data_IF_455073510659
#
_entry.id   IF_455073510659
#
_cell.length_a   1.000
_cell.length_b   1.000
_cell.length_c   1.000
_cell.angle_alpha   90.00
_cell.angle_beta   90.00
_cell.angle_gamma   90.00
#
_symmetry.space_group_name_H-M   'P 1'
#
loop_
_entity.id
_entity.type
_entity.pdbx_description
1 polymer ?
#
# COMPACT_ATOMS: atom_id res chain seq x y z
N UNK A 1 1.67 -9.99 -13.32
CA UNK A 1 3.11 -10.32 -12.80
C UNK A 1 2.30 -11.77 -11.98
N UNK A 2 1.07 -12.37 -11.75
CA UNK A 2 1.22 -13.37 -11.27
C UNK A 2 0.85 -14.44 -11.37
N UNK A 3 1.07 -14.63 -12.72
CA UNK A 3 1.15 -16.18 -13.85
C UNK A 3 2.29 -17.22 -13.46
N UNK A 4 3.35 -16.62 -12.87
CA UNK A 4 4.13 -17.64 -11.76
C UNK A 4 4.17 -17.00 -10.58
N UNK A 5 5.51 -17.57 -9.61
CA UNK A 5 5.74 -16.61 -8.43
C UNK A 5 6.61 -15.76 -8.67
N UNK A 6 6.18 -14.72 -8.10
CA UNK A 6 7.04 -13.25 -8.48
C UNK A 6 8.11 -13.14 -7.61
N UNK A 7 8.12 -13.64 -6.39
CA UNK A 7 9.40 -13.83 -5.40
C UNK A 7 10.60 -14.53 -5.85
N UNK A 8 10.29 -15.62 -7.40
CA UNK A 8 11.25 -16.62 -7.52
C UNK A 8 11.88 -15.96 -8.73
N UNK A 9 11.16 -15.64 -10.03
CA UNK A 9 11.65 -14.87 -10.92
C UNK A 9 12.34 -13.32 -10.48
N UNK A 10 11.49 -12.87 -9.90
CA UNK A 10 11.68 -11.10 -9.27
C UNK A 10 12.74 -11.28 -8.16
N UNK A 11 13.40 -12.38 -7.51
CA UNK A 11 14.51 -12.51 -6.24
C UNK A 11 15.46 -11.15 -6.36
N UNK A 12 16.68 -11.16 -7.53
CA UNK A 12 16.87 -10.70 -7.57
C UNK A 12 17.23 -9.34 -7.20
N UNK A 13 15.79 -8.67 -8.45
CA UNK A 13 15.41 -7.00 -8.10
C UNK A 13 14.47 -6.69 -6.84
N UNK A 14 14.13 -7.65 -6.10
CA UNK A 14 13.63 -7.69 -4.80
C UNK A 14 14.67 -7.54 -3.96
N UNK A 15 15.39 -8.18 -4.25
CA UNK A 15 16.82 -8.61 -2.96
C UNK A 15 17.37 -6.23 -2.83
N UNK A 16 17.64 -6.20 -4.69
CA UNK A 16 18.21 -4.54 -4.55
C UNK A 16 17.43 -3.58 -4.31
N UNK A 17 16.35 -3.68 -4.62
CA UNK A 17 14.90 -2.47 -4.16
C UNK A 17 15.70 -1.99 -2.37
N UNK A 18 16.50 -3.27 -1.95
CA UNK A 18 16.65 -2.77 -0.09
C UNK A 18 17.70 -2.19 -0.12
N UNK A 19 18.47 -2.73 -0.89
CA UNK A 19 20.35 -2.48 -0.92
C UNK A 19 20.85 -1.15 -2.15
N UNK A 20 19.77 0.11 -2.07
CA UNK A 20 20.06 1.10 -2.53
C UNK A 20 21.04 2.10 -2.07
N UNK A 21 21.83 2.70 -2.58
CA UNK A 21 22.75 3.75 -1.74
C UNK A 21 22.42 5.15 -2.35
N UNK A 22 22.95 6.67 -2.01
CA UNK A 22 22.79 7.58 -2.75
C UNK A 22 23.77 7.81 -3.63
N UNK A 23 22.95 7.99 -4.67
CA UNK A 23 24.07 8.20 -6.24
C UNK A 23 24.42 9.82 -6.46
N UNK A 24 25.39 9.71 -6.99
CA UNK A 24 26.16 10.61 -7.33
C UNK A 24 25.59 12.08 -7.77
N UNK A 25 24.18 11.69 -8.96
CA UNK A 25 23.67 12.28 -9.84
C UNK A 25 22.30 13.20 -8.79
N UNK A 26 21.98 12.24 -7.33
CA UNK A 26 20.92 12.54 -6.94
C UNK A 26 19.89 11.45 -6.67
N UNK A 27 19.32 11.01 -5.84
CA UNK A 27 18.50 10.13 -5.71
C UNK A 27 19.08 8.67 -4.94
N UNK A 28 18.50 7.52 -5.27
CA UNK A 28 19.25 6.16 -4.75
C UNK A 28 19.75 5.12 -6.15
N UNK A 29 21.03 4.54 -6.05
CA UNK A 29 21.07 3.51 -6.96
C UNK A 29 21.21 2.25 -6.36
N UNK A 30 20.89 0.80 -7.09
CA UNK A 30 21.16 -0.30 -6.24
C UNK A 30 22.53 -0.74 -7.20
N UNK A 31 23.36 -1.32 -6.70
CA UNK A 31 24.08 -2.32 -6.95
C UNK A 31 24.23 -3.38 -8.05
N UNK A 32 24.84 -4.28 -8.19
CA UNK A 32 24.17 -4.94 -9.79
C UNK A 32 23.01 -6.06 -9.04
N UNK A 33 22.33 -6.43 -10.37
CA UNK A 33 21.19 -6.83 -10.50
C UNK A 33 21.82 -8.34 -10.42
N UNK A 34 22.44 -8.79 -11.34
CA UNK A 34 22.92 -9.97 -11.76
C UNK A 34 24.14 -10.15 -10.52
N UNK A 35 24.07 -11.74 -10.52
CA UNK A 35 25.16 -12.26 -9.96
C UNK A 35 25.85 -13.82 -10.43
N UNK A 36 25.92 -13.59 -11.77
CA UNK A 36 26.16 -14.98 -12.19
C UNK A 36 27.35 -14.67 -13.22
N UNK A 37 27.99 -16.05 -13.58
CA UNK A 37 29.28 -15.59 -14.83
C UNK A 37 28.70 -15.28 -15.73
N UNK A 38 28.84 -14.46 -16.91
CA UNK A 38 28.41 -14.34 -18.13
C UNK A 38 29.95 -14.20 -19.07
N UNK A 39 29.43 -14.61 -20.53
CA UNK A 39 30.53 -14.59 -21.16
C UNK A 39 30.82 -13.10 -21.43
N UNK A 40 32.35 -13.21 -21.81
CA UNK A 40 33.22 -11.68 -22.18
C UNK A 40 32.37 -10.80 -22.80
N UNK A 41 31.41 -11.02 -23.77
CA UNK A 41 30.78 -10.62 -24.82
C UNK A 41 29.82 -9.65 -24.05
N UNK A 42 29.50 -10.51 -22.97
CA UNK A 42 28.09 -9.92 -22.15
C UNK A 42 28.66 -9.25 -20.65
N UNK A 43 29.93 -9.06 -20.82
CA UNK A 43 30.50 -8.26 -19.15
C UNK A 43 29.58 -6.99 -19.03
N UNK A 44 29.40 -6.82 -20.20
CA UNK A 44 28.68 -5.06 -19.57
C UNK A 44 27.33 -4.95 -18.94
N UNK A 45 26.20 -6.55 -18.57
CA UNK A 45 25.59 -6.56 -18.30
C UNK A 45 26.22 -7.03 -16.65
N UNK A 46 27.12 -7.45 -16.11
CA UNK A 46 27.03 -7.90 -14.66
C UNK A 46 27.26 -5.93 -14.01
N UNK A 47 27.22 -4.78 -14.75
CA UNK A 47 27.55 -3.38 -13.86
C UNK A 47 26.03 -2.93 -14.02
N UNK A 48 24.96 -3.66 -14.30
CA UNK A 48 23.34 -2.75 -14.41
C UNK A 48 22.67 -3.21 -13.20
N UNK A 49 22.81 -2.30 -12.62
CA UNK A 49 21.82 -2.10 -11.12
C UNK A 49 20.37 -0.97 -11.46
N UNK A 50 19.63 -0.77 -10.75
CA UNK A 50 18.78 -0.04 -10.54
C UNK A 50 18.83 1.44 -10.54
N UNK A 51 18.84 2.07 -11.43
CA UNK A 51 18.98 3.29 -11.09
C UNK A 51 17.80 4.12 -10.51
N UNK A 52 18.02 5.86 -9.94
CA UNK A 52 17.71 6.12 -9.45
C UNK A 52 16.54 6.72 -9.98
N UNK A 53 15.76 6.78 -10.87
CA UNK A 53 14.86 7.41 -11.71
C UNK A 53 13.63 6.34 -12.63
N UNK A 54 14.16 4.96 -11.78
CA UNK A 54 13.38 3.74 -12.49
C UNK A 54 12.42 2.86 -11.23
N UNK A 55 11.09 3.06 -11.67
CA UNK A 55 9.53 2.49 -10.83
C UNK A 55 9.63 1.08 -11.68
N UNK A 56 8.75 0.07 -10.79
CA UNK A 56 8.43 -1.24 -11.58
C UNK A 56 6.68 -0.66 -11.09
N UNK A 57 6.21 -1.15 -12.01
CA UNK A 57 4.93 -1.04 -12.00
C UNK A 57 3.94 -2.66 -12.68
N UNK A 58 4.06 -3.16 -11.85
CA UNK A 58 3.04 -4.60 -11.92
C UNK A 58 1.74 -4.29 -12.28
N UNK A 59 1.25 -5.14 -12.72
CA UNK A 59 -0.22 -5.55 -13.02
C UNK A 59 -0.38 -7.09 -12.65
N UNK A 60 -1.49 -7.35 -11.91
CA UNK A 60 -2.31 -8.57 -12.08
C UNK A 60 -3.68 -8.75 -12.23
N UNK A 61 -4.43 -9.58 -12.43
CA UNK A 61 -5.62 -10.29 -12.82
C UNK A 61 -5.79 -11.00 -11.32
N UNK A 62 -7.02 -10.71 -10.85
CA UNK A 62 -7.15 -11.65 -9.73
C UNK A 62 -7.95 -12.71 -10.02
N UNK A 63 -9.21 -12.79 -11.06
CA UNK A 63 -9.75 -13.86 -11.51
C UNK A 63 -8.81 -14.94 -12.19
N UNK A 64 -8.15 -14.18 -12.58
CA UNK A 64 -7.42 -15.77 -13.04
C UNK A 64 -6.10 -16.32 -12.28
N UNK A 65 -6.10 -15.39 -11.24
CA UNK A 65 -4.70 -15.99 -10.29
C UNK A 65 -4.44 -17.45 -10.06
N UNK A 66 -3.38 -18.19 -10.13
CA UNK A 66 -3.11 -18.93 -9.67
C UNK A 66 -2.10 -19.21 -8.61
N UNK A 67 -1.88 -18.08 -8.12
CA UNK A 67 -0.59 -17.88 -7.23
C UNK A 67 -1.01 -16.10 -6.68
N UNK A 68 -1.41 -16.38 -5.17
CA UNK A 68 -1.58 -15.14 -4.15
C UNK A 68 0.12 -14.64 -4.20
N UNK A 69 -0.06 -12.81 -3.72
CA UNK A 69 1.24 -12.66 -3.58
C UNK A 69 1.93 -13.55 -2.16
N UNK A 70 3.03 -13.44 -2.18
CA UNK A 70 3.79 -13.69 -1.04
C UNK A 70 4.18 -12.68 0.02
N UNK A 71 4.38 -12.97 1.20
CA UNK A 71 4.60 -11.21 2.12
C UNK A 71 6.08 -10.76 1.69
N UNK A 72 6.99 -11.62 0.99
CA UNK A 72 8.24 -11.15 0.46
C UNK A 72 7.77 -9.95 -0.42
N UNK A 73 7.09 -10.18 -1.31
CA UNK A 73 6.42 -9.07 -2.51
C UNK A 73 5.81 -8.28 -1.76
N UNK A 74 4.92 -8.31 -1.31
CA UNK A 74 3.71 -7.31 -0.18
C UNK A 74 4.82 -6.55 0.40
N UNK A 75 5.42 -7.40 1.42
CA UNK A 75 6.57 -6.05 1.98
C UNK A 75 7.23 -4.93 1.05
N UNK A 76 7.24 -5.11 -0.18
CA UNK A 76 8.33 -4.71 -0.74
C UNK A 76 7.54 -3.64 -2.02
N UNK A 77 6.08 -3.69 -2.09
CA UNK A 77 5.61 -3.14 -3.46
C UNK A 77 4.18 -2.43 -2.16
N UNK A 78 3.13 -1.44 -2.75
CA UNK A 78 2.04 -0.74 -2.42
C UNK A 78 1.53 -1.56 -3.75
N UNK A 79 -0.08 -1.84 -3.03
CA UNK A 79 -0.53 -2.39 -3.89
C UNK A 79 -2.39 -1.57 -4.48
N UNK A 80 -2.11 -1.24 -5.53
CA UNK A 80 -3.80 -0.69 -6.37
C UNK A 80 -4.22 -1.64 -6.86
N UNK A 81 -5.33 -1.82 -6.25
CA UNK A 81 -6.63 -2.11 -6.49
C UNK A 81 -7.52 -1.29 -7.53
N UNK A 82 -8.42 -2.04 -8.61
CA UNK A 82 -8.47 -1.52 -9.57
C UNK A 82 -10.23 -2.06 -9.82
N UNK A 83 -11.48 -2.10 -8.69
CA UNK A 83 -12.75 -2.15 -8.50
C UNK A 83 -13.71 -1.53 -8.72
N UNK A 84 -13.55 -0.37 -9.16
CA UNK A 84 -14.62 0.53 -9.03
C UNK A 84 -14.69 0.73 -10.66
N UNK A 85 -16.10 0.39 -11.30
CA UNK A 85 -16.33 0.44 -12.45
C UNK A 85 -17.64 1.54 -12.33
N UNK A 86 -17.34 2.42 -14.10
CA UNK A 86 -18.38 3.22 -14.20
C UNK A 86 -18.88 2.66 -15.47
N UNK A 87 -19.73 2.11 -15.67
CA UNK A 87 -19.99 1.86 -17.22
C UNK A 87 -20.81 2.94 -17.72
N UNK A 88 -21.13 3.82 -16.64
CA UNK A 88 -21.76 5.16 -17.67
C UNK A 88 -20.73 5.95 -18.30
N UNK A 89 -19.46 5.84 -18.02
CA UNK A 89 -18.34 6.49 -18.76
C UNK A 89 -17.88 5.72 -19.66
N UNK A 90 -18.62 5.77 -20.59
CA UNK A 90 -18.53 5.14 -22.04
C UNK A 90 -17.92 5.75 -23.05
N UNK A 91 -18.54 7.01 -23.23
CA UNK A 91 -18.46 8.03 -23.66
C UNK A 91 -16.83 8.33 -23.41
N UNK A 92 -15.83 8.78 -24.78
CA UNK A 92 -14.59 9.49 -24.27
C UNK A 92 -14.56 11.05 -24.02
N UNK A 93 -15.41 11.13 -22.69
CA UNK A 93 -15.15 12.60 -22.54
C UNK A 93 -14.35 12.59 -21.98
N UNK A 94 -13.10 13.13 -22.60
CA UNK A 94 -11.36 13.61 -21.94
C UNK A 94 -11.36 14.97 -23.24
N UNK A 95 -11.80 16.23 -22.47
CA UNK A 95 -10.31 16.85 -22.74
C UNK A 95 -9.48 16.31 -21.68
N UNK A 96 -8.59 15.77 -22.14
CA UNK A 96 -7.09 15.14 -21.38
C UNK A 96 -6.87 16.69 -21.26
N UNK A 97 -5.67 16.51 -20.13
CA UNK A 97 -4.81 17.80 -19.78
C UNK A 97 -4.78 18.55 -20.78
N UNK A 98 -4.82 19.65 -21.34
CA UNK A 98 -4.35 20.50 -21.91
C UNK A 98 -2.57 20.53 -22.31
N UNK A 99 -2.42 20.55 -21.73
CA UNK A 99 -0.96 20.09 -21.77
C UNK A 99 -0.54 19.22 -20.89
N UNK A 100 0.61 18.13 -21.27
CA UNK A 100 1.57 17.08 -20.87
C UNK A 100 2.42 18.34 -19.67
N UNK A 101 2.39 18.13 -18.33
CA UNK A 101 3.20 19.02 -17.57
C UNK A 101 4.45 17.88 -17.31
N UNK A 102 5.75 18.43 -17.73
CA UNK A 102 6.32 17.89 -17.96
C UNK A 102 7.07 17.64 -16.65
N UNK A 103 7.43 16.36 -16.08
CA UNK A 103 8.11 15.45 -14.86
C UNK A 103 9.66 15.58 -15.14
N UNK A 104 9.96 16.65 -13.72
CA UNK A 104 11.59 16.05 -14.06
C UNK A 104 12.04 14.83 -13.35
N UNK A 105 13.24 14.06 -13.86
CA UNK A 105 13.48 12.99 -13.51
C UNK A 105 14.00 13.41 -11.72
N UNK A 106 14.54 14.33 -11.24
CA UNK A 106 14.18 14.73 -9.74
C UNK A 106 13.40 14.46 -8.87
N UNK A 107 12.19 14.43 -9.81
CA UNK A 107 10.53 14.03 -9.08
C UNK A 107 10.16 13.09 -8.76
N UNK A 108 11.17 12.01 -9.14
CA UNK A 108 11.63 10.28 -9.34
C UNK A 108 12.36 9.91 -7.63
N UNK A 109 12.88 10.99 -7.71
CA UNK A 109 13.55 10.75 -6.39
C UNK A 109 13.29 10.67 -5.22
N UNK A 110 13.60 9.30 -4.59
CA UNK A 110 13.17 9.19 -3.46
C UNK A 110 14.25 10.30 -2.20
N UNK A 111 13.55 10.88 -1.53
CA UNK A 111 13.77 11.65 -0.16
C UNK A 111 14.87 10.84 0.98
N UNK A 112 14.67 9.84 0.63
CA UNK A 112 15.38 8.70 1.71
C UNK A 112 15.02 7.24 1.77
N UNK A 113 16.34 6.39 1.46
CA UNK A 113 15.52 5.22 1.53
C UNK A 113 14.96 4.63 2.76
N UNK A 114 15.26 5.34 3.63
CA UNK A 114 14.56 4.88 5.03
C UNK A 114 14.76 5.83 6.29
N UNK A 115 13.55 5.63 7.12
CA UNK A 115 13.35 7.03 7.48
C UNK A 115 14.80 8.05 8.69
N UNK A 116 15.55 6.97 8.85
CA UNK A 116 16.77 7.52 9.36
C UNK A 116 17.66 8.20 8.54
N UNK A 117 17.76 8.24 7.01
CA UNK A 117 18.24 9.47 6.35
C UNK A 117 17.46 10.60 5.86
N UNK A 118 16.44 11.12 6.57
CA UNK A 118 15.87 12.00 6.12
C UNK A 118 16.44 12.95 6.99
N UNK A 119 17.14 13.93 6.00
CA UNK A 119 18.21 15.23 6.73
C UNK A 119 16.52 16.28 7.23
N UNK A 120 17.47 16.86 8.77
CA UNK A 120 16.56 17.47 9.62
C UNK A 120 14.94 17.85 9.35
N UNK A 121 13.97 16.92 9.34
CA UNK A 121 12.57 17.59 8.76
C UNK A 121 12.13 18.92 9.86
N UNK A 122 11.40 19.68 9.14
CA UNK A 122 10.74 20.38 10.01
C UNK A 122 9.57 19.98 11.14
N UNK A 123 9.66 20.44 11.91
CA UNK A 123 8.46 20.24 13.31
C UNK A 123 6.79 19.54 12.74
N UNK A 124 6.71 19.89 11.67
CA UNK A 124 5.45 19.46 11.05
C UNK A 124 5.62 18.28 10.01
N UNK A 125 6.66 18.14 9.57
CA UNK A 125 6.89 16.58 8.94
C UNK A 125 7.39 15.62 9.91
N UNK A 126 7.98 16.25 11.52
CA UNK A 126 7.94 15.17 12.67
C UNK A 126 6.37 14.86 13.23
N UNK A 127 5.35 15.64 13.15
CA UNK A 127 4.37 15.18 13.87
C UNK A 127 3.38 14.44 12.40
N UNK A 128 4.16 14.41 11.70
CA UNK A 128 2.88 13.31 10.85
C UNK A 128 3.96 12.07 10.52
N UNK A 129 5.51 11.82 10.68
CA UNK A 129 6.29 10.58 11.27
C UNK A 129 5.56 10.02 12.52
N UNK A 130 5.45 11.05 13.42
CA UNK A 130 4.96 10.68 14.50
C UNK A 130 3.34 9.93 14.83
N UNK A 131 2.51 10.73 14.11
CA UNK A 131 1.11 9.92 13.72
C UNK A 131 1.04 8.88 12.95
N UNK A 132 2.08 8.73 12.20
CA UNK A 132 2.17 6.93 11.66
C UNK A 132 3.00 5.99 12.61
N UNK A 133 3.85 6.59 12.83
CA UNK A 133 4.30 5.89 14.00
C UNK A 133 2.95 5.35 15.18
N UNK A 134 2.35 6.24 15.51
CA UNK A 134 1.60 5.72 16.33
C UNK A 134 0.27 5.05 16.11
N UNK A 135 0.13 4.83 15.16
CA UNK A 135 -1.17 4.81 14.07
C UNK A 135 -1.02 3.17 13.90
N UNK A 136 0.97 2.83 13.38
CA UNK A 136 0.99 1.41 12.96
C UNK A 136 1.85 0.80 14.19
N UNK A 137 2.38 1.41 15.56
CA UNK A 137 2.18 1.03 16.99
C UNK A 137 0.76 0.31 17.26
N UNK A 138 -0.48 0.89 17.20
CA UNK A 138 -1.48 0.51 17.56
C UNK A 138 -2.28 -0.51 16.72
N UNK A 139 -2.23 -0.50 14.97
CA UNK A 139 -2.13 -1.46 13.89
C UNK A 139 -1.40 -2.62 14.32
N UNK A 140 -0.34 -2.73 14.60
CA UNK A 140 0.93 -3.87 15.28
C UNK A 140 0.35 -4.76 16.37
N UNK A 141 -0.26 -4.03 17.55
CA UNK A 141 -0.97 -4.74 18.67
C UNK A 141 -2.38 -5.48 18.46
N UNK A 142 -2.50 -5.29 17.24
CA UNK A 142 -3.99 -5.55 16.75
C UNK A 142 -3.39 -7.24 15.79
N UNK A 143 -2.42 -6.49 14.80
CA UNK A 143 -1.61 -7.84 13.73
C UNK A 143 -0.95 -8.60 14.51
N UNK A 144 -0.61 -8.57 16.01
CA UNK A 144 0.63 -9.44 16.93
C UNK A 144 -0.48 -10.82 17.12
N UNK A 145 -1.68 -10.83 16.87
CA UNK A 145 -2.64 -12.17 17.66
C UNK A 145 -2.46 -13.25 16.25
N UNK A 146 -2.58 -12.61 15.10
CA UNK A 146 -2.58 -13.51 13.84
C UNK A 146 -0.89 -13.70 13.41
N UNK A 147 0.24 -13.17 13.94
CA UNK A 147 1.60 -13.05 13.23
C UNK A 147 1.39 -12.17 12.38
N UNK A 148 0.93 -11.06 12.00
CA UNK A 148 0.68 -10.45 10.68
C UNK A 148 1.54 -9.13 11.08
N UNK A 149 1.98 -8.98 11.81
CA UNK A 149 3.21 -7.56 12.09
C UNK A 149 3.66 -7.12 11.29
N UNK A 150 3.46 -5.32 11.17
CA UNK A 150 5.14 -4.93 9.90
C UNK A 150 5.76 -4.54 10.83
N UNK A 151 6.79 -4.63 10.35
CA UNK A 151 8.08 -3.88 10.43
C UNK A 151 8.97 -2.40 10.21
N UNK A 152 9.83 -2.36 10.34
CA UNK A 152 10.64 -0.54 10.20
C UNK A 152 10.36 -0.35 8.95
N UNK A 153 10.60 -2.07 8.31
CA UNK A 153 10.18 -1.03 6.35
C UNK A 153 9.17 -0.86 5.83
N UNK A 154 8.27 -1.32 6.49
CA UNK A 154 6.55 -0.73 6.12
C UNK A 154 6.51 0.43 6.56
N UNK A 155 6.72 0.36 8.16
CA UNK A 155 6.74 2.04 8.74
C UNK A 155 7.54 3.27 7.65
N UNK A 156 9.09 3.00 7.26
CA UNK A 156 9.47 4.00 6.75
C UNK A 156 8.69 4.31 5.11
N UNK A 157 8.57 3.29 4.82
CA UNK A 157 7.67 3.40 3.53
C UNK A 157 6.35 4.28 3.50
N UNK A 158 5.56 3.53 4.61
CA UNK A 158 3.87 4.40 4.66
C UNK A 158 4.33 5.62 5.08
N UNK A 159 5.80 6.31 6.07
CA UNK A 159 5.63 7.80 6.65
C UNK A 159 6.11 8.51 5.24
N UNK A 160 7.07 7.65 4.58
CA UNK A 160 7.85 8.33 3.07
C UNK A 160 6.57 8.66 2.07
N UNK A 161 5.92 7.73 1.88
CA UNK A 161 4.76 7.92 1.44
C UNK A 161 3.71 8.93 1.57
N UNK A 162 3.41 9.17 3.09
CA UNK A 162 2.44 10.53 3.36
C UNK A 162 3.60 11.68 3.63
N UNK A 163 4.50 12.04 3.31
CA UNK A 163 5.15 12.99 3.60
C UNK A 163 5.64 13.57 2.11
N UNK A 164 5.31 12.59 1.28
CA UNK A 164 5.96 12.91 -0.28
C UNK A 164 4.19 13.30 -0.99
N UNK A 165 3.19 12.42 -0.65
CA UNK A 165 1.84 12.69 -0.72
C UNK A 165 1.02 14.26 -0.49
N UNK A 166 1.81 14.96 0.45
CA UNK A 166 1.66 16.30 1.34
C UNK A 166 2.07 17.36 0.26
N UNK A 167 3.37 17.23 -0.77
CA UNK A 167 3.95 17.58 -1.49
C UNK A 167 3.39 17.83 -3.16
N UNK A 168 1.99 16.69 -3.04
CA UNK A 168 1.57 16.36 -4.04
C UNK A 168 -0.42 16.24 -3.77
N UNK A 169 -0.55 16.98 -2.47
CA UNK A 169 -2.10 16.56 -2.08
C UNK A 169 -2.62 17.20 -3.19
N UNK A 170 -3.19 18.32 -3.98
CA UNK A 170 -4.07 18.38 -5.06
C UNK A 170 -4.09 16.95 -6.13
N UNK A 171 -3.46 16.55 -6.29
CA UNK A 171 -3.77 14.88 -6.51
C UNK A 171 -4.31 13.95 -5.95
N UNK A 172 -4.55 14.00 -4.28
CA UNK A 172 -5.39 13.24 -3.54
C UNK A 172 -6.56 13.33 -3.55
N UNK A 173 -7.17 13.22 -4.33
CA UNK A 173 -8.76 13.66 -4.43
C UNK A 173 -9.53 12.65 -4.80
N UNK A 174 -10.71 12.38 -4.28
CA UNK A 174 -11.96 11.89 -5.64
C UNK A 174 -12.06 12.39 -6.34
N UNK A 175 -13.14 11.65 -7.53
CA UNK A 175 -13.60 12.26 -8.74
C UNK A 175 -14.48 13.33 -8.84
N UNK A 176 -15.30 13.45 -7.41
CA UNK A 176 -15.93 14.40 -7.12
C UNK A 176 -14.94 15.62 -6.26
N UNK A 177 -13.67 15.42 -5.74
CA UNK A 177 -13.11 16.59 -5.84
C UNK A 177 -12.53 16.92 -4.10
N UNK A 178 -13.42 15.53 -3.12
CA UNK A 178 -13.04 15.10 -2.25
C UNK A 178 -11.80 15.09 -1.93
N UNK A 179 -10.98 15.57 -0.50
CA UNK A 179 -9.76 15.21 -0.75
C UNK A 179 -9.65 13.64 0.58
N UNK A 180 -8.51 13.20 -0.10
CA UNK A 180 -8.57 11.88 0.58
C UNK A 180 -6.83 11.38 1.35
N UNK A 181 -6.79 10.80 2.62
CA UNK A 181 -6.31 11.28 3.52
C UNK A 181 -5.26 9.73 3.03
N UNK A 182 -4.01 10.58 2.71
CA UNK A 182 -2.31 9.62 2.08
C UNK A 182 -2.38 8.43 3.58
N UNK A 183 -2.90 9.03 4.36
CA UNK A 183 -2.69 7.64 5.67
C UNK A 183 -3.36 6.71 5.37
N UNK A 184 -4.68 6.85 4.77
CA UNK A 184 -5.55 6.10 4.82
C UNK A 184 -5.39 5.10 3.64
N UNK A 185 -5.25 6.04 2.48
CA UNK A 185 -4.57 4.85 1.31
C UNK A 185 -3.72 4.20 1.62
N UNK A 186 -2.27 5.02 2.30
CA UNK A 186 -1.23 4.07 2.32
C UNK A 186 -1.38 2.66 3.74
N UNK A 187 -2.41 2.32 4.57
CA UNK A 187 -3.21 1.91 5.78
C UNK A 187 -3.51 0.49 4.54
N UNK A 188 -4.99 1.30 3.60
CA UNK A 188 -5.14 0.34 2.40
C UNK A 188 -4.56 -0.35 1.45
N UNK A 189 -3.34 0.24 1.10
CA UNK A 189 -2.76 -0.21 0.27
C UNK A 189 -1.39 -1.71 0.13
N UNK A 190 -0.87 -1.01 2.00
CA UNK A 190 0.14 -1.82 2.22
C UNK A 190 0.27 -2.15 3.55
N UNK A 191 -1.19 -2.35 4.43
CA UNK A 191 -1.22 -2.91 5.62
C UNK A 191 -2.15 -3.99 5.22
N UNK A 192 -3.55 -3.72 4.75
CA UNK A 192 -4.57 -4.82 4.79
C UNK A 192 -4.19 -6.14 3.69
N UNK A 193 -3.52 -5.95 2.31
CA UNK A 193 -3.10 -7.15 1.66
C UNK A 193 -2.67 -8.14 2.34
N UNK A 194 -1.58 -7.89 3.51
CA UNK A 194 -1.31 -9.15 4.24
C UNK A 194 -2.24 -9.58 4.93
N UNK A 195 -3.43 -9.14 5.42
CA UNK A 195 -4.71 -9.65 6.42
C UNK A 195 -5.60 -10.98 5.15
N UNK A 196 -5.29 -12.30 5.34
CA UNK A 196 -5.89 -12.95 4.52
C UNK A 196 -6.08 -14.38 5.56
N UNK A 197 -7.18 -15.03 5.51
CA UNK A 197 -7.89 -16.21 6.26
C UNK A 197 -9.17 -16.37 6.55
N UNK A 198 -9.38 -17.86 7.70
CA UNK A 198 -10.73 -17.80 7.85
C UNK A 198 -10.38 -18.08 9.76
N UNK A 199 -9.55 -17.78 9.76
CA UNK A 199 -8.93 -18.17 11.87
C UNK A 199 -9.61 -17.25 12.35
N UNK A 200 -9.89 -17.62 13.62
CA UNK A 200 -10.50 -16.78 14.96
C UNK A 200 -9.24 -15.64 15.38
N UNK A 201 -7.85 -15.97 15.01
CA UNK A 201 -7.15 -14.42 15.09
C UNK A 201 -7.01 -13.94 14.10
N UNK A 202 -7.51 -13.84 12.84
CA UNK A 202 -7.94 -13.51 11.58
C UNK A 202 -9.42 -12.81 11.53
N UNK A 203 -10.24 -13.31 12.21
CA UNK A 203 -11.61 -12.66 13.01
C UNK A 203 -11.51 -11.64 13.72
N UNK A 204 -11.03 -11.42 14.93
CA UNK A 204 -10.87 -10.72 15.93
C UNK A 204 -9.46 -9.45 15.22
N UNK A 205 -8.63 -9.82 14.54
CA UNK A 205 -7.93 -9.05 13.94
C UNK A 205 -8.41 -7.49 13.26
N UNK A 206 -9.42 -8.22 12.18
CA UNK A 206 -10.22 -7.55 11.19
C UNK A 206 -11.60 -7.12 11.98
N UNK A 207 -12.12 -7.72 13.21
CA UNK A 207 -12.89 -6.47 14.17
C UNK A 207 -12.24 -5.15 14.96
N UNK A 208 -11.14 -5.88 15.49
CA UNK A 208 -10.17 -4.62 15.95
C UNK A 208 -9.73 -3.44 15.68
N UNK A 209 -9.47 -4.14 13.68
CA UNK A 209 -8.83 -2.78 12.99
C UNK A 209 -10.42 -2.20 12.74
N UNK A 210 -11.04 -2.69 12.43
CA UNK A 210 -12.51 -2.04 11.71
C UNK A 210 -13.54 -1.25 12.76
N UNK A 211 -13.22 -1.01 14.13
CA UNK A 211 -13.37 -0.45 15.44
C UNK A 211 -12.48 1.10 15.05
N UNK A 212 -11.31 0.80 15.19
CA UNK A 212 -10.03 1.55 15.60
C UNK A 212 -10.29 2.20 14.27
N UNK A 213 -10.35 1.57 12.63
CA UNK A 213 -10.80 2.84 11.81
C UNK A 213 -12.01 3.32 11.33
N UNK A 214 -12.81 3.36 12.31
CA UNK A 214 -14.18 3.93 12.07
C UNK A 214 -14.28 4.80 13.27
N UNK A 215 -13.99 4.59 14.10
CA UNK A 215 -14.05 5.66 15.92
C UNK A 215 -12.38 5.78 16.45
N UNK A 216 -11.35 5.14 16.18
CA UNK A 216 -10.12 5.24 16.92
C UNK A 216 -10.03 4.07 17.90
N UNK A 217 -11.35 3.44 18.09
CA UNK A 217 -11.38 2.38 19.14
C UNK A 217 -11.24 0.66 18.81
N UNK A 218 -10.62 -0.14 19.00
CA UNK A 218 -11.13 -1.43 18.77
C UNK A 218 -12.01 -1.88 19.54
N UNK A 219 -13.05 -3.12 18.65
CA UNK A 219 -13.92 -3.84 19.03
C UNK A 219 -13.54 -5.02 19.63
N UNK A 220 -14.35 -5.17 20.95
CA UNK A 220 -14.46 -6.28 21.63
C UNK A 220 -14.69 -7.39 21.40
N UNK A 221 -16.32 -7.49 21.03
CA UNK A 221 -17.14 -8.36 20.29
C UNK A 221 -18.03 -8.13 19.04
N UNK A 222 -18.30 -9.14 18.51
CA UNK A 222 -18.73 -8.88 17.15
C UNK A 222 -19.89 -8.11 16.86
N UNK A 223 -20.62 -7.66 17.91
CA UNK A 223 -21.87 -6.86 18.00
C UNK A 223 -22.19 -5.56 17.91
N UNK A 224 -20.54 -5.09 18.20
CA UNK A 224 -20.28 -3.38 17.92
C UNK A 224 -20.54 -3.58 16.45
N UNK A 225 -19.73 -4.54 15.60
CA UNK A 225 -19.50 -4.07 14.00
C UNK A 225 -20.86 -3.94 13.51
N UNK A 226 -22.69 -4.51 14.32
CA UNK A 226 -23.22 -4.21 13.67
C UNK A 226 -23.89 -2.96 13.01
N UNK A 227 -23.49 -1.89 14.17
CA UNK A 227 -23.71 -0.60 13.63
C UNK A 227 -23.04 0.12 12.36
N UNK A 228 -21.27 -0.23 12.33
CA UNK A 228 -20.80 -0.10 10.98
C UNK A 228 -20.92 -0.53 9.72
N UNK A 229 -21.48 -1.92 9.93
CA UNK A 229 -21.60 -2.96 8.91
C UNK A 229 -23.11 -2.38 8.17
N UNK A 230 -24.07 -1.90 9.24
CA UNK A 230 -25.60 -1.20 8.40
C UNK A 230 -25.24 0.26 8.08
N UNK A 231 -24.25 1.02 8.56
CA UNK A 231 -23.67 2.26 7.51
C UNK A 231 -23.09 1.54 6.72
N UNK A 232 -22.21 0.94 6.24
CA UNK A 232 -21.67 0.85 5.60
C UNK A 232 -22.59 0.68 4.62
N UNK A 233 -23.86 -0.94 4.48
CA UNK A 233 -24.91 -0.93 3.90
C UNK A 233 -25.52 0.11 3.07
N UNK A 234 -26.21 0.78 4.06
CA UNK A 234 -26.96 2.28 4.14
C UNK A 234 -25.99 2.92 2.98
N UNK A 235 -24.88 2.92 3.25
CA UNK A 235 -23.93 4.02 1.79
C UNK A 235 -23.93 3.36 0.72
N UNK A 236 -24.53 2.08 0.45
CA UNK A 236 -24.49 1.46 -0.89
C UNK A 236 -23.32 0.80 -1.24
N UNK A 237 -22.55 -0.11 -0.15
CA UNK A 237 -21.54 -0.76 0.07
C UNK A 237 -20.33 -0.19 -0.45
N UNK A 238 -20.36 1.34 -0.50
CA UNK A 238 -19.19 2.05 -1.32
C UNK A 238 -17.85 1.78 -0.77
N UNK A 239 -16.71 2.43 -1.53
CA UNK A 239 -15.10 2.09 -1.42
C UNK A 239 -14.85 2.76 -0.22
N UNK A 240 -15.60 3.55 0.61
CA UNK A 240 -15.39 4.80 1.54
C UNK A 240 -16.54 4.55 2.60
N UNK A 241 -16.27 4.73 3.83
CA UNK A 241 -17.24 4.62 4.79
C UNK A 241 -17.15 6.16 5.07
N UNK A 242 -18.58 6.66 5.31
CA UNK A 242 -18.75 8.29 5.41
C UNK A 242 -18.84 8.46 7.05
N UNK A 243 -18.00 9.63 7.52
CA UNK A 243 -17.76 9.94 8.68
C UNK A 243 -16.66 8.58 9.45
N UNK A 244 -15.87 7.40 9.27
CA UNK A 244 -14.95 7.02 9.58
C UNK A 244 -13.74 7.68 10.22
N UNK A 245 -12.65 7.31 10.70
CA UNK A 245 -11.43 8.01 10.82
C UNK A 245 -10.37 8.00 9.78
N UNK A 246 -10.56 6.61 8.99
CA UNK A 246 -10.03 6.06 7.62
C UNK A 246 -11.19 5.27 7.04
N UNK A 247 -11.43 6.33 6.05
CA UNK A 247 -12.72 5.89 5.66
C UNK A 247 -12.54 4.73 4.40
N UNK A 248 -11.43 4.69 3.60
CA UNK A 248 -11.68 3.63 3.28
C UNK A 248 -10.75 2.33 3.44
N UNK A 249 -10.01 2.33 4.10
CA UNK A 249 -9.53 1.20 5.08
C UNK A 249 -10.43 0.72 5.84
N UNK A 250 -11.48 1.49 6.11
CA UNK A 250 -12.75 1.18 7.08
C UNK A 250 -13.96 0.42 6.32
N UNK A 251 -13.95 0.99 5.14
CA UNK A 251 -14.94 0.05 3.89
C UNK A 251 -14.44 -1.16 3.62
N UNK A 252 -13.23 -1.46 3.32
CA UNK A 252 -12.58 -2.28 2.68
C UNK A 252 -12.38 -3.46 4.31
N UNK A 253 -12.53 -3.14 5.11
CA UNK A 253 -12.57 -3.90 6.59
C UNK A 253 -13.81 -4.16 6.59
N UNK A 254 -14.78 -3.46 6.07
CA UNK A 254 -16.29 -4.23 6.35
C UNK A 254 -16.59 -5.24 4.76
N UNK A 255 -16.57 -4.81 4.26
CA UNK A 255 -16.58 -5.87 2.81
C UNK A 255 -15.40 -7.26 3.22
N UNK A 256 -14.44 -7.34 3.93
CA UNK A 256 -13.52 -8.23 4.55
C UNK A 256 -14.20 -8.59 5.40
N UNK A 257 -14.97 -8.25 6.54
CA UNK A 257 -15.89 -8.80 7.25
C UNK A 257 -17.52 -9.46 7.17
N UNK A 258 -17.98 -8.58 6.12
CA UNK A 258 -18.78 -9.17 5.01
C UNK A 258 -18.84 -10.60 5.14
N UNK A 259 -17.32 -10.77 4.19
CA UNK A 259 -16.90 -12.17 3.22
C UNK A 259 -16.39 -13.27 4.45
N UNK A 260 -16.14 -12.74 5.84
CA UNK A 260 -15.55 -13.23 6.89
C UNK A 260 -16.86 -14.08 7.13
N UNK A 261 -18.06 -13.96 7.07
CA UNK A 261 -19.01 -13.84 8.34
C UNK A 261 -20.06 -14.99 6.89
N UNK A 262 -20.07 -14.68 5.96
CA UNK A 262 -20.96 -15.14 4.59
C UNK A 262 -20.49 -16.78 4.46
N UNK A 263 -18.70 -16.63 4.37
CA UNK A 263 -17.63 -17.49 3.57
C UNK A 263 -16.93 -18.58 4.37
N UNK A 264 -16.65 -17.64 5.69
CA UNK A 264 -15.57 -18.76 6.69
C UNK A 264 -14.19 -18.21 6.54
N UNK A 265 -14.16 -17.42 5.09
CA UNK A 265 -12.58 -17.07 4.69
C UNK A 265 -12.80 -15.74 4.22
N UNK A 266 -11.38 -15.12 4.29
CA UNK A 266 -11.40 -13.66 3.55
C UNK A 266 -10.44 -12.93 3.45
N UNK A 267 -10.14 -12.49 2.11
CA UNK A 267 -8.76 -11.57 1.38
C UNK A 267 -8.99 -10.20 1.67
N UNK A 268 -7.82 -9.50 1.19
CA UNK A 268 -8.30 -8.29 0.31
C UNK A 268 -8.65 -8.17 -0.85
N UNK A 269 -8.39 -9.22 -1.54
CA UNK A 269 -8.73 -9.40 -3.07
C UNK A 269 -9.79 -10.13 -3.39
N UNK A 270 -10.62 -11.02 -2.41
CA UNK A 270 -11.34 -12.07 -2.85
C UNK A 270 -11.88 -12.10 -2.04
#
# INVERSE_FOLDING_TARGET
>A
MNLARVEQYFAEVLCRIEDRRPAAGGGYASGPLVNIALQEGDATWLEQGLPPNLAIVGTVNMDESTHGFSRKVLDRAFTIELSDIDLAAWEKTAPGPSSVTPWPAAAWHPRAACLGELTAGNAEERQIIEKVIESLTAINSFLARAQLQVGYRVRDEIALFVLHARQAAASFVTRAGAEVDPLDLALLMKVLPRIAGGSSAVRTVILQLLGWTHQGKEMAVEEEAHDVMDLWESAGRGSSLPGARYPRTAARLCLMWDRLLGEGFTSFWL
#
